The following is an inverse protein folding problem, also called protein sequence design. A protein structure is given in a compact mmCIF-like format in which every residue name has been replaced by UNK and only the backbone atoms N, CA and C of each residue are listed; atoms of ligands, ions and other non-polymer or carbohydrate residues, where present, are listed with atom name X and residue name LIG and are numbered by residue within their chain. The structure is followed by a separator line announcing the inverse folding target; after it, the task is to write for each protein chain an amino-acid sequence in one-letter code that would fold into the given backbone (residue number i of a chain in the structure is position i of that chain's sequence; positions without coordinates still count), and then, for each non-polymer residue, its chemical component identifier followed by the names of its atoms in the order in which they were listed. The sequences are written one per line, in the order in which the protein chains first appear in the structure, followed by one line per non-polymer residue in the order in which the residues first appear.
data_IF_222218115022
#
_entry.id   IF_222218115022
#
_cell.length_a   1.000
_cell.length_b   1.000
_cell.length_c   1.000
_cell.angle_alpha   90.00
_cell.angle_beta   90.00
_cell.angle_gamma   90.00
#
_symmetry.space_group_name_H-M   'P 1'
#
loop_
_entity.id
_entity.type
_entity.pdbx_description
1 polymer ?
#
# COMPACT_ATOMS: atom_id res chain seq x y z
N UNK A 1 -13.52 7.73 -12.64
CA UNK A 1 -12.81 8.72 -12.97
C UNK A 1 -11.39 7.92 -13.52
N UNK A 2 -10.79 8.44 -14.63
CA UNK A 2 -9.36 7.95 -15.30
C UNK A 2 -7.92 8.64 -14.59
N UNK A 3 -7.59 7.17 -13.65
CA UNK A 3 -6.24 7.30 -13.69
C UNK A 3 -5.14 8.09 -14.48
N UNK A 4 -4.57 8.82 -13.96
CA UNK A 4 -3.32 9.19 -15.13
C UNK A 4 -1.90 8.48 -14.40
N UNK A 5 -1.14 8.07 -14.98
CA UNK A 5 0.27 7.29 -14.89
C UNK A 5 1.40 8.40 -15.19
N UNK A 6 2.65 7.79 -14.16
CA UNK A 6 4.13 8.21 -14.51
C UNK A 6 4.50 6.77 -15.12
N UNK A 7 5.81 6.72 -16.24
CA UNK A 7 6.50 5.50 -16.33
C UNK A 7 7.13 5.41 -14.90
N UNK A 8 7.39 4.16 -14.57
CA UNK A 8 7.87 3.20 -13.09
C UNK A 8 9.45 4.13 -13.74
N UNK A 9 9.97 3.84 -14.73
CA UNK A 9 11.61 4.63 -14.84
C UNK A 9 11.60 6.04 -14.75
N UNK A 10 10.92 6.96 -14.42
CA UNK A 10 10.53 8.36 -13.70
C UNK A 10 10.29 8.62 -12.64
N UNK A 11 9.30 7.10 -11.94
CA UNK A 11 9.16 7.49 -10.51
C UNK A 11 10.52 7.46 -9.40
N UNK A 12 10.46 8.50 -8.69
CA UNK A 12 11.30 9.01 -8.04
C UNK A 12 11.81 7.80 -6.90
N UNK A 13 11.19 6.96 -6.67
CA UNK A 13 10.85 5.84 -5.60
C UNK A 13 11.44 4.34 -6.14
N UNK A 14 11.62 4.81 -8.00
CA UNK A 14 11.87 3.19 -8.58
C UNK A 14 12.87 1.69 -8.53
N UNK A 15 14.00 2.48 -7.49
CA UNK A 15 15.14 1.79 -6.84
C UNK A 15 14.48 0.81 -6.18
N UNK A 16 13.42 0.97 -5.27
CA UNK A 16 13.19 -0.03 -4.31
C UNK A 16 12.55 -1.34 -5.43
N UNK A 17 11.89 -1.46 -6.77
CA UNK A 17 11.66 -2.38 -7.50
C UNK A 17 12.96 -2.80 -8.79
N UNK A 18 13.98 -2.20 -8.09
CA UNK A 18 15.05 -2.65 -8.94
C UNK A 18 16.04 -3.08 -8.14
N UNK A 19 15.70 -3.56 -6.86
CA UNK A 19 16.92 -4.27 -5.59
C UNK A 19 17.52 -5.40 -6.03
N UNK A 20 18.21 -5.38 -5.84
CA UNK A 20 19.06 -6.74 -6.33
C UNK A 20 19.02 -8.15 -5.63
N UNK A 21 18.41 -8.20 -4.69
CA UNK A 21 18.32 -8.87 -3.21
C UNK A 21 16.46 -9.43 -3.48
N UNK A 22 15.61 -8.75 -4.20
CA UNK A 22 14.27 -8.51 -4.14
C UNK A 22 13.86 -8.18 -5.69
N UNK A 23 14.40 -8.91 -6.48
CA UNK A 23 14.12 -9.03 -7.81
C UNK A 23 12.23 -8.96 -8.27
N UNK A 24 12.39 -7.91 -9.00
CA UNK A 24 10.65 -7.53 -9.44
C UNK A 24 10.84 -8.02 -10.94
N UNK A 25 9.99 -9.01 -11.23
CA UNK A 25 9.65 -9.47 -13.18
C UNK A 25 9.68 -8.31 -14.05
N UNK A 26 9.62 -8.35 -15.14
CA UNK A 26 9.25 -7.37 -16.24
C UNK A 26 7.73 -7.44 -16.20
N UNK A 27 7.14 -8.48 -15.91
CA UNK A 27 5.36 -8.25 -15.66
C UNK A 27 4.64 -8.37 -15.04
N UNK A 28 5.18 -8.29 -13.65
CA UNK A 28 4.88 -7.61 -12.60
C UNK A 28 5.21 -6.20 -12.61
N UNK A 29 6.28 -5.55 -12.82
CA UNK A 29 6.63 -4.61 -13.20
C UNK A 29 5.73 -3.36 -14.55
N UNK A 30 5.56 -3.92 -15.08
CA UNK A 30 3.90 -3.63 -16.09
C UNK A 30 2.91 -3.06 -15.87
N UNK A 31 2.88 -4.04 -14.47
CA UNK A 31 1.47 -3.89 -13.16
C UNK A 31 1.64 -2.69 -11.85
N UNK A 32 2.75 -1.94 -11.75
CA UNK A 32 3.26 -1.33 -11.03
C UNK A 32 3.07 -0.30 -11.30
N UNK A 33 2.08 0.64 -11.05
CA UNK A 33 1.60 1.88 -11.81
C UNK A 33 1.62 3.01 -11.07
N UNK A 34 3.25 3.95 -10.85
CA UNK A 34 2.74 5.03 -10.12
C UNK A 34 2.25 6.35 -10.77
N UNK A 35 1.01 6.80 -9.70
CA UNK A 35 0.38 7.61 -10.49
C UNK A 35 0.95 9.46 -10.36
N UNK A 36 0.87 9.91 -11.50
CA UNK A 36 0.60 11.29 -10.85
C UNK A 36 0.17 11.82 -9.85
N UNK A 37 0.77 13.36 -9.94
CA UNK A 37 0.71 14.01 -8.33
C UNK A 37 -0.67 14.39 -8.36
N UNK A 38 -1.66 14.56 -9.23
CA UNK A 38 -3.05 15.14 -9.55
C UNK A 38 -3.73 13.69 -9.08
N UNK A 39 -3.25 12.67 -10.29
CA UNK A 39 -4.51 11.35 -9.47
C UNK A 39 -4.00 10.73 -8.16
N UNK A 40 -2.58 10.46 -7.88
CA UNK A 40 -2.52 10.31 -6.56
C UNK A 40 -3.38 11.24 -5.14
N UNK A 41 -3.47 12.54 -5.67
CA UNK A 41 -3.94 13.74 -4.78
C UNK A 41 -5.18 13.35 -4.53
N UNK A 42 -5.78 12.78 -5.96
CA UNK A 42 -7.10 12.20 -6.09
C UNK A 42 -7.78 11.54 -5.40
N UNK A 43 -6.69 10.44 -5.67
CA UNK A 43 -7.13 9.21 -4.65
C UNK A 43 -7.11 8.70 -3.14
N UNK A 44 -5.84 9.59 -2.60
CA UNK A 44 -5.79 9.91 -1.41
C UNK A 44 -6.78 10.61 -1.00
N UNK A 45 -7.70 12.11 -1.25
CA UNK A 45 -8.72 12.63 -0.47
C UNK A 45 -9.90 11.96 -0.79
N UNK A 46 -10.23 11.12 -1.55
CA UNK A 46 -11.38 10.22 -2.03
C UNK A 46 -10.91 9.25 -0.61
N UNK A 47 -9.60 8.35 -0.71
CA UNK A 47 -10.11 6.90 0.37
C UNK A 47 -9.15 6.87 1.56
N UNK A 48 -8.41 8.46 1.50
CA UNK A 48 -7.42 7.74 2.49
C UNK A 48 -8.16 9.78 3.89
N UNK A 49 -7.80 10.41 2.98
CA UNK A 49 -7.91 11.81 4.11
C UNK A 49 -7.95 13.00 2.55
N UNK A 50 -9.20 13.50 3.15
CA UNK A 50 -8.82 15.26 2.18
C UNK A 50 -8.35 16.50 3.36
N UNK A 51 -7.42 16.24 4.58
CA UNK A 51 -7.11 17.17 4.93
C UNK A 51 -5.90 16.18 5.42
N UNK A 52 -5.13 15.52 6.04
CA UNK A 52 -3.82 14.89 6.06
C UNK A 52 -3.11 15.16 4.83
N UNK A 53 -1.66 15.27 4.65
CA UNK A 53 -0.92 14.78 3.65
C UNK A 53 -0.51 13.01 3.77
N UNK A 54 -0.16 12.90 4.99
CA UNK A 54 0.60 11.64 5.54
C UNK A 54 -0.31 11.25 6.84
N UNK A 55 0.73 9.66 7.13
CA UNK A 55 -0.35 9.12 7.90
C UNK A 55 0.02 9.34 9.70
N UNK A 56 0.66 10.37 9.83
CA UNK A 56 1.74 11.02 11.06
C UNK A 56 0.73 12.27 11.39
N UNK A 57 -0.02 12.67 10.31
CA UNK A 57 -0.85 13.99 10.35
C UNK A 57 -2.45 13.33 10.28
N UNK A 58 -2.44 12.41 10.90
CA UNK A 58 -3.89 12.00 10.73
C UNK A 58 -4.97 12.69 11.99
N UNK A 59 -5.80 13.28 11.95
CA UNK A 59 -6.49 14.12 12.81
C UNK A 59 -8.15 13.15 13.08
N UNK A 60 -8.66 13.48 13.82
CA UNK A 60 -9.85 13.10 14.14
C UNK A 60 -11.22 12.56 13.45
N UNK A 61 -10.73 13.60 12.06
CA UNK A 61 -12.02 13.76 11.42
C UNK A 61 -11.13 12.43 10.48
N UNK A 62 -10.29 11.79 10.23
CA UNK A 62 -9.80 11.23 9.35
C UNK A 62 -10.28 9.86 9.64
N UNK A 63 -10.23 8.88 9.17
CA UNK A 63 -11.34 7.30 9.51
C UNK A 63 -9.96 6.69 10.10
N UNK A 64 -9.00 6.45 9.44
CA UNK A 64 -7.38 6.10 9.63
C UNK A 64 -6.97 6.28 10.97
N UNK A 65 -7.21 7.66 11.62
CA UNK A 65 -7.18 7.82 13.24
C UNK A 65 -8.50 7.10 14.43
N UNK A 66 -9.41 6.37 13.61
CA UNK A 66 -10.08 5.82 14.39
C UNK A 66 -9.81 4.72 15.09
N UNK A 67 -10.29 4.43 16.18
CA UNK A 67 -9.52 3.24 16.82
C UNK A 67 -9.97 1.82 16.21
N UNK A 68 -11.51 2.22 15.91
CA UNK A 68 -12.62 1.50 15.50
C UNK A 68 -12.56 0.77 14.24
N UNK A 69 -11.53 1.60 13.34
CA UNK A 69 -11.51 1.14 12.06
C UNK A 69 -10.53 0.32 11.76
N UNK A 70 -9.55 -0.20 13.51
CA UNK A 70 -8.48 -0.98 13.31
C UNK A 70 -9.00 -2.68 14.13
N UNK A 71 -8.93 -3.26 13.36
CA UNK A 71 -9.24 -4.60 14.08
C UNK A 71 -8.61 -5.69 14.75
N UNK A 72 -7.10 -5.66 14.29
CA UNK A 72 -6.50 -6.59 14.50
C UNK A 72 -5.24 -5.56 14.36
N UNK A 73 -3.97 -6.31 14.80
CA UNK A 73 -2.15 -5.67 14.68
C UNK A 73 -1.66 -7.20 14.93
N UNK A 74 -0.56 -7.00 14.07
CA UNK A 74 0.11 -7.82 14.07
C UNK A 74 1.88 -7.03 13.31
N UNK A 75 3.13 -8.21 13.58
CA UNK A 75 4.22 -7.92 12.92
C UNK A 75 4.63 -8.24 11.48
N UNK A 76 4.96 -7.48 10.65
CA UNK A 76 5.47 -7.36 9.08
C UNK A 76 6.32 -7.88 9.37
N UNK A 77 7.57 -7.25 9.99
CA UNK A 77 8.99 -6.73 10.12
C UNK A 77 9.63 -7.99 9.76
N UNK A 78 9.45 -8.93 10.90
CA UNK A 78 10.05 -10.68 11.26
C UNK A 78 9.89 -11.38 10.09
N UNK A 79 8.46 -11.43 9.17
CA UNK A 79 8.20 -11.63 8.10
C UNK A 79 9.57 -11.09 6.91
N UNK A 80 9.45 -9.51 6.84
CA UNK A 80 9.91 -9.13 6.02
C UNK A 80 11.36 -9.78 6.07
N UNK A 81 12.29 -9.46 7.02
CA UNK A 81 13.59 -9.72 6.92
C UNK A 81 13.86 -11.93 7.22
N UNK A 82 12.97 -12.33 7.14
CA UNK A 82 12.88 -13.65 6.81
C UNK A 82 13.27 -14.08 5.19
N UNK A 83 13.90 -15.14 4.46
CA UNK A 83 13.69 -15.96 3.62
C UNK A 83 12.86 -16.01 2.90
N UNK A 84 11.33 -16.25 3.42
CA UNK A 84 10.05 -16.67 3.18
C UNK A 84 9.94 -15.21 2.27
N UNK A 85 9.31 -15.71 1.34
CA UNK A 85 9.29 -14.81 -0.38
C UNK A 85 6.84 -14.30 0.54
N UNK A 86 6.70 -15.12 1.20
CA UNK A 86 5.05 -15.31 1.69
C UNK A 86 4.60 -13.89 2.31
N UNK A 87 2.65 -13.44 1.84
CA UNK A 87 2.49 -12.59 2.74
C UNK A 87 2.75 -12.96 4.40
N UNK A 88 2.61 -11.99 5.47
CA UNK A 88 2.55 -12.07 6.69
C UNK A 88 0.78 -12.75 7.21
N UNK A 89 0.61 -14.25 7.52
CA UNK A 89 -0.41 -15.25 7.41
C UNK A 89 -1.52 -14.24 7.82
N UNK A 90 -1.50 -13.70 9.14
CA UNK A 90 -2.55 -12.63 9.40
C UNK A 90 -2.85 -11.69 8.21
N UNK A 91 -2.62 -10.96 7.57
CA UNK A 91 -2.62 -10.44 6.42
C UNK A 91 -3.26 -11.49 5.55
N UNK A 92 -2.67 -12.26 4.65
CA UNK A 92 -3.20 -13.29 4.11
C UNK A 92 -4.26 -13.85 4.09
N UNK A 93 -4.73 -14.09 5.48
CA UNK A 93 -6.19 -14.78 6.04
C UNK A 93 -7.15 -13.69 6.04
N UNK A 94 -6.81 -12.28 6.47
CA UNK A 94 -7.86 -11.26 5.93
C UNK A 94 -8.12 -10.85 4.67
N UNK A 95 -7.20 -10.85 4.14
CA UNK A 95 -7.60 -9.92 2.72
C UNK A 95 -7.61 -11.37 1.58
N UNK A 96 -8.76 -11.87 1.27
CA UNK A 96 -9.07 -12.66 0.19
C UNK A 96 -9.60 -12.31 -0.83
N UNK A 97 -8.83 -11.17 -1.75
CA UNK A 97 -9.65 -10.18 -2.48
C UNK A 97 -8.99 -11.09 -4.03
N UNK A 98 -9.71 -11.25 -5.12
CA UNK A 98 -9.41 -11.88 -6.57
C UNK A 98 -7.87 -11.51 -6.93
N UNK A 99 -7.26 -12.06 -7.65
CA UNK A 99 -5.82 -11.87 -8.14
C UNK A 99 -5.51 -10.58 -8.69
N UNK A 100 -6.87 -9.87 -9.82
CA UNK A 100 -6.89 -9.29 -10.54
C UNK A 100 -7.37 -7.85 -9.71
N UNK A 101 -7.32 -7.86 -8.69
CA UNK A 101 -8.13 -6.73 -7.97
C UNK A 101 -7.38 -5.49 -7.93
N UNK A 102 -7.96 -4.49 -8.85
CA UNK A 102 -6.87 -2.94 -8.20
C UNK A 102 -7.03 -2.70 -6.92
N UNK A 103 -5.39 -2.61 -6.54
CA UNK A 103 -5.20 -2.13 -5.18
C UNK A 103 -4.31 -0.48 -5.42
N UNK A 104 -4.37 0.26 -4.31
CA UNK A 104 -3.64 1.24 -4.30
C UNK A 104 -2.61 1.18 -3.22
N UNK A 105 -1.37 0.95 -3.14
CA UNK A 105 -0.48 1.29 -1.97
C UNK A 105 0.28 3.11 -1.46
N UNK A 106 -1.05 3.22 -0.62
CA UNK A 106 -1.12 5.01 -0.38
C UNK A 106 0.56 5.09 0.73
N UNK A 107 1.62 6.26 0.38
CA UNK A 107 2.45 6.19 0.83
C UNK A 107 2.26 7.67 1.24
N UNK A 108 1.69 8.41 0.67
CA UNK A 108 1.65 9.94 0.97
C UNK A 108 0.24 10.71 0.00
N UNK A 109 0.01 11.67 -0.13
CA UNK A 109 -1.15 12.35 -1.05
C UNK A 109 -0.91 12.07 -2.42
N UNK A 110 0.83 12.63 -2.40
CA UNK A 110 0.98 12.63 -3.88
C UNK A 110 2.02 11.56 -3.98
N UNK A 111 1.78 10.47 -3.62
CA UNK A 111 2.60 9.24 -3.72
C UNK A 111 1.88 8.04 -3.29
N UNK A 112 1.03 7.44 -4.80
CA UNK A 112 0.51 6.32 -4.49
C UNK A 112 0.99 5.58 -5.98
N UNK A 113 0.56 4.54 -5.68
CA UNK A 113 1.07 3.56 -6.74
C UNK A 113 -0.26 2.45 -6.97
N UNK A 114 -0.81 2.64 -7.93
CA UNK A 114 -1.85 1.28 -8.25
C UNK A 114 -0.92 0.40 -8.83
N UNK A 115 -1.43 -1.25 -8.29
CA UNK A 115 -1.36 -2.21 -8.99
C UNK A 115 -2.22 -3.48 -8.82
N UNK A 116 -2.28 -4.58 -9.24
CA UNK A 116 -2.39 -5.63 -8.53
C UNK A 116 -2.57 -6.42 -7.62
N UNK A 117 -3.64 -6.99 -6.31
CA UNK A 117 -3.08 -7.69 -5.60
C UNK A 117 -2.34 -8.59 -5.51
N UNK A 118 -2.58 -9.37 -6.73
CA UNK A 118 -0.95 -10.74 -6.99
C UNK A 118 0.17 -10.08 -6.89
N UNK A 119 0.38 -8.65 -7.99
CA UNK A 119 1.52 -8.14 -7.76
C UNK A 119 2.26 -8.13 -6.84
N UNK A 120 1.21 -7.15 -5.90
CA UNK A 120 1.60 -6.92 -4.64
C UNK A 120 1.78 -8.13 -3.81
N UNK A 121 1.29 -9.08 -3.47
CA UNK A 121 1.63 -9.97 -2.87
C UNK A 121 2.91 -10.82 -3.27
N UNK A 122 3.03 -11.16 -4.40
CA UNK A 122 4.60 -11.18 -4.95
C UNK A 122 5.76 -10.49 -4.44
N UNK A 123 5.26 -9.50 -4.65
CA UNK A 123 6.37 -8.35 -4.14
C UNK A 123 6.43 -7.26 -3.09
N UNK A 124 5.66 -8.02 -1.82
CA UNK A 124 4.98 -6.99 -0.98
C UNK A 124 6.12 -6.17 -0.48
N UNK A 125 7.33 -7.43 0.00
CA UNK A 125 8.60 -6.83 0.57
C UNK A 125 9.17 -5.57 -0.13
N UNK A 126 9.02 -5.22 -1.44
CA UNK A 126 9.65 -4.25 -1.98
C UNK A 126 8.59 -2.90 -1.69
N UNK A 127 7.25 -3.16 -1.60
CA UNK A 127 6.72 -1.58 -0.90
C UNK A 127 6.64 -1.14 0.39
N UNK A 128 7.03 -2.11 0.67
CA UNK A 128 7.92 -1.79 2.52
C UNK A 128 8.85 -1.19 2.36
N UNK A 129 10.04 -1.07 1.75
CA UNK A 129 11.14 -0.74 1.69
C UNK A 129 10.98 1.44 2.03
N UNK A 130 9.77 1.40 2.05
CA UNK A 130 8.82 2.75 2.86
C UNK A 130 8.07 2.54 3.37
N UNK A 131 7.81 2.69 4.72
CA UNK A 131 6.94 2.17 5.54
C UNK A 131 6.36 2.93 6.85
N UNK A 132 6.36 4.41 6.47
CA UNK A 132 6.11 5.36 6.98
C UNK A 132 4.50 5.69 6.73
N UNK A 133 3.86 4.66 7.50
CA UNK A 133 2.56 4.73 7.67
C UNK A 133 1.63 4.95 5.67
N UNK A 134 2.58 3.86 5.66
CA UNK A 134 1.51 3.59 3.98
C UNK A 134 0.20 2.96 4.64
N UNK A 135 -0.70 3.09 3.35
CA UNK A 135 -1.84 2.64 3.54
C UNK A 135 -2.58 1.26 2.53
N UNK A 136 -3.08 0.12 2.21
CA UNK A 136 -2.79 -0.63 1.18
C UNK A 136 -4.54 -0.90 1.52
N UNK A 137 -5.10 -0.46 -0.01
CA UNK A 137 -6.72 -0.27 -0.27
C UNK A 137 -6.84 -0.86 -1.25
N UNK A 138 -8.73 -1.21 -1.92
CA UNK A 138 -8.84 -1.61 -3.25
C UNK A 138 -10.07 -0.61 -3.39
N UNK A 139 -10.39 0.16 -4.07
CA UNK A 139 -11.90 1.01 -4.69
C UNK A 139 -12.94 0.03 -4.12
N UNK A 140 -12.77 -0.97 -4.40
CA UNK A 140 -14.03 -2.21 -4.09
C UNK A 140 -14.51 -2.96 -2.98
N UNK A 141 -13.45 -2.58 -2.23
CA UNK A 141 -12.99 -3.39 -0.73
C UNK A 141 -12.93 -2.66 0.37
N UNK A 142 -13.97 -2.94 1.55
CA UNK A 142 -14.00 -2.42 2.76
C UNK A 142 -11.99 -2.51 3.42
N UNK A 143 -11.93 -3.75 3.41
CA UNK A 143 -10.96 -4.05 3.95
C UNK A 143 -9.94 -3.28 3.80
N UNK A 144 -8.56 -2.67 4.52
CA UNK A 144 -7.36 -1.54 4.31
C UNK A 144 -6.74 -2.34 5.24
N UNK A 145 -5.01 -1.80 5.10
CA UNK A 145 -3.96 -2.69 5.80
C UNK A 145 -3.33 -0.89 5.84
N UNK A 146 -2.75 -0.74 7.32
CA UNK A 146 -2.26 0.03 7.53
C UNK A 146 -0.63 -0.42 7.95
N UNK A 147 0.28 -0.12 7.51
CA UNK A 147 2.09 -0.72 8.02
C UNK A 147 2.23 0.68 8.86
N UNK A 148 3.60 0.48 9.81
CA UNK A 148 3.70 1.76 11.18
C UNK A 148 5.49 1.40 10.93
N UNK A 149 5.87 2.58 10.97
CA UNK A 149 7.46 2.46 11.23
C UNK A 149 8.15 1.41 12.53
N UNK A 150 6.94 0.67 13.24
CA UNK A 150 7.52 0.06 14.78
C UNK A 150 7.62 -1.12 14.19
N UNK A 151 7.47 -1.62 12.56
CA UNK A 151 7.50 -2.80 12.43
C UNK A 151 6.27 -4.24 12.41
N UNK A 152 5.02 -2.66 12.80
CA UNK A 152 3.26 -3.29 13.01
C UNK A 152 2.96 -2.97 11.75
N UNK A 153 1.57 -3.89 11.83
CA UNK A 153 0.57 -3.58 10.98
C UNK A 153 -0.94 -3.66 11.43
N UNK A 154 -1.73 -2.76 10.89
CA UNK A 154 -3.04 -2.77 11.87
C UNK A 154 -4.14 -2.94 10.10
N UNK A 155 -4.65 -3.71 10.60
CA UNK A 155 -5.84 -4.18 9.73
C UNK A 155 -7.49 -4.35 10.36
N UNK A 156 -7.98 -3.72 9.21
CA UNK A 156 -9.09 -2.95 9.49
C UNK A 156 -10.13 -2.55 8.23
N UNK A 157 -11.31 -1.86 8.33
CA UNK A 157 -12.12 -1.91 7.21
C UNK A 157 -12.27 -0.25 7.04
N UNK A 158 -12.20 0.61 5.90
CA UNK A 158 -12.89 1.96 5.55
C UNK A 158 -13.94 2.16 6.52
N UNK A 159 -13.74 3.31 6.81
CA UNK A 159 -15.48 3.83 7.48
C UNK A 159 -16.16 5.20 6.29
#
# INVERSE_FOLDING_TARGET
MAYTYIPLETYRRKWIFNHKDLPVTAEDKAYILPLTDKSAMDVWNQWISNKSSCAEQFTKGDWAAKANAWTKTDHWQGVWDSEDSDLPVMLAEFIQWPDETPVFFCYEKYQVIETRWDVFVRNWKCFLFFDDGPILISPKQKQAVMFEQNGQYKLGVRG
#
